data_IF_918542812479
#
_entry.id   IF_918542812479
#
_cell.length_a   1.000
_cell.length_b   1.000
_cell.length_c   1.000
_cell.angle_alpha   90.00
_cell.angle_beta   90.00
_cell.angle_gamma   90.00
#
_symmetry.space_group_name_H-M   'P 1'
#
loop_
_entity.id
_entity.type
_entity.pdbx_description
1 polymer ?
#
# COMPACT_ATOMS: atom_id res chain seq x y z
N UNK A 1 -4.36 -16.02 -11.73
CA UNK A 1 -4.50 -14.65 -11.54
C UNK A 1 -4.58 -13.87 -12.38
N UNK A 2 -5.25 -12.61 -12.14
CA UNK A 2 -5.97 -11.64 -13.37
C UNK A 2 -4.73 -11.31 -13.64
N UNK A 3 -4.10 -10.71 -14.61
CA UNK A 3 -3.03 -9.76 -15.28
C UNK A 3 -3.42 -8.56 -14.91
N UNK A 4 -3.86 -7.93 -14.82
CA UNK A 4 -4.31 -6.94 -14.09
C UNK A 4 -4.01 -6.64 -12.39
N UNK A 5 -4.44 -7.67 -11.82
CA UNK A 5 -4.42 -7.73 -10.08
C UNK A 5 -2.46 -7.60 -10.20
N UNK A 6 -2.11 -7.94 -11.21
CA UNK A 6 -0.53 -8.44 -10.92
C UNK A 6 0.22 -6.72 -11.89
N UNK A 7 -0.32 -6.27 -12.60
CA UNK A 7 0.23 -5.11 -12.85
C UNK A 7 -0.04 -4.07 -11.83
N UNK A 8 -1.38 -3.72 -10.88
CA UNK A 8 -1.59 -3.21 -9.86
C UNK A 8 -0.55 -3.06 -9.18
N UNK A 9 -0.30 -4.44 -8.29
CA UNK A 9 0.67 -4.75 -7.02
C UNK A 9 2.09 -4.41 -7.79
N UNK A 10 2.24 -4.80 -9.02
CA UNK A 10 3.69 -4.02 -9.30
C UNK A 10 4.02 -2.49 -9.59
N UNK A 11 3.02 -1.71 -9.74
CA UNK A 11 2.41 -0.36 -10.20
C UNK A 11 2.54 0.03 -8.53
N UNK A 12 1.84 -0.27 -7.52
CA UNK A 12 2.06 0.60 -5.98
C UNK A 12 2.92 0.19 -5.27
N UNK A 13 4.12 -0.92 -5.43
CA UNK A 13 5.07 -1.03 -5.46
C UNK A 13 5.98 -0.31 -5.45
N UNK A 14 6.10 -0.04 -6.92
CA UNK A 14 7.25 0.64 -7.40
C UNK A 14 6.86 2.10 -7.00
N UNK A 15 5.94 2.56 -7.14
CA UNK A 15 5.16 4.26 -6.68
C UNK A 15 6.01 4.51 -5.20
N UNK A 16 5.55 3.35 -4.37
CA UNK A 16 5.44 3.57 -2.53
C UNK A 16 6.74 3.82 -2.67
N UNK A 17 7.56 2.65 -3.39
CA UNK A 17 9.53 2.56 -3.27
C UNK A 17 9.61 3.89 -3.69
N UNK A 18 9.61 3.67 -4.56
CA UNK A 18 9.95 5.24 -5.51
C UNK A 18 9.86 6.45 -4.37
N UNK A 19 8.32 6.97 -4.15
CA UNK A 19 8.45 7.49 -3.15
C UNK A 19 9.06 8.22 -1.71
N UNK A 20 8.84 6.80 -1.26
CA UNK A 20 9.57 6.74 -0.04
C UNK A 20 11.17 6.67 0.10
N UNK A 21 11.93 6.16 -1.42
CA UNK A 21 13.12 6.90 -1.26
C UNK A 21 13.39 8.13 -1.77
N UNK A 22 12.65 8.99 -2.77
CA UNK A 22 13.06 10.00 -3.06
C UNK A 22 12.36 10.96 -1.33
N UNK A 23 11.27 10.85 -0.61
CA UNK A 23 11.24 11.92 0.08
C UNK A 23 11.37 11.35 1.82
N UNK A 24 12.54 9.99 2.14
CA UNK A 24 12.44 9.66 3.57
C UNK A 24 13.77 9.01 3.26
N UNK A 25 14.07 7.66 2.64
CA UNK A 25 15.38 6.95 3.13
C UNK A 25 15.38 6.06 1.95
N UNK A 26 16.99 6.00 1.48
CA UNK A 26 17.24 5.27 0.37
C UNK A 26 18.22 4.05 0.88
N UNK A 27 18.07 3.64 2.06
CA UNK A 27 18.79 2.44 2.58
C UNK A 27 18.52 1.29 2.30
N UNK A 28 19.14 0.20 1.23
CA UNK A 28 18.49 -0.61 0.54
C UNK A 28 17.55 -1.63 1.22
N UNK A 29 18.16 -2.18 2.76
CA UNK A 29 17.24 -2.62 3.73
C UNK A 29 15.63 -2.63 4.00
N UNK A 30 15.93 -0.79 4.11
CA UNK A 30 14.42 -0.12 3.98
C UNK A 30 13.72 -0.08 3.10
N UNK A 31 14.27 -0.21 1.50
CA UNK A 31 13.65 -0.33 0.41
C UNK A 31 13.20 -1.61 0.31
N UNK A 32 13.85 -2.62 0.50
CA UNK A 32 13.42 -3.92 0.52
C UNK A 32 12.57 -4.40 1.12
N UNK A 33 12.41 -3.66 2.37
CA UNK A 33 11.07 -4.01 3.37
C UNK A 33 10.08 -2.97 2.79
N UNK A 34 9.74 -2.00 2.61
CA UNK A 34 8.77 -1.21 1.62
C UNK A 34 8.64 -2.01 0.40
N UNK A 35 9.23 -2.81 -0.29
CA UNK A 35 8.81 -3.55 -1.47
C UNK A 35 7.63 -4.78 -1.09
N UNK A 36 8.26 -5.46 -0.02
CA UNK A 36 8.23 -6.98 0.45
C UNK A 36 6.59 -6.13 1.42
N UNK A 37 6.52 -5.41 2.11
CA UNK A 37 5.60 -5.33 2.59
C UNK A 37 4.27 -4.72 1.89
N UNK A 38 4.35 -3.51 1.04
CA UNK A 38 3.37 -3.41 0.02
C UNK A 38 3.03 -4.69 -0.69
N UNK A 39 4.06 -5.46 -1.30
CA UNK A 39 3.44 -6.85 -1.52
C UNK A 39 2.60 -7.71 -1.07
N UNK A 40 2.66 -7.62 0.29
CA UNK A 40 2.06 -8.47 0.84
C UNK A 40 0.52 -7.95 1.58
N UNK A 41 0.48 -6.62 1.94
CA UNK A 41 -0.23 -5.79 2.04
C UNK A 41 -1.41 -5.78 1.46
N UNK A 42 -1.31 -5.22 -0.29
CA UNK A 42 -1.99 -5.21 -1.00
C UNK A 42 -2.29 -6.78 -1.40
N UNK A 43 -1.44 -7.63 -1.71
CA UNK A 43 -1.88 -8.86 -1.92
C UNK A 43 -3.06 -9.47 -0.96
N UNK A 44 -2.51 -9.10 0.15
CA UNK A 44 -3.84 -9.73 1.64
C UNK A 44 -5.26 -8.91 1.08
N UNK A 45 -5.22 -7.69 1.07
CA UNK A 45 -6.32 -6.55 0.78
C UNK A 45 -6.96 -7.23 -0.23
N UNK A 46 -6.66 -7.24 -1.44
CA UNK A 46 -6.87 -7.63 -2.58
C UNK A 46 -7.77 -8.91 -2.54
N UNK A 47 -7.04 -10.15 -1.77
CA UNK A 47 -7.65 -11.49 -1.43
C UNK A 47 -9.04 -11.37 -0.66
N UNK A 48 -8.62 -10.01 0.61
CA UNK A 48 -9.64 -10.12 1.78
C UNK A 48 -10.61 -9.86 0.61
N UNK A 49 -10.98 -8.78 -0.01
CA UNK A 49 -11.94 -8.11 -0.79
C UNK A 49 -12.36 -9.01 -1.83
N UNK A 50 -11.91 -10.09 -2.41
CA UNK A 50 -12.29 -11.17 -3.14
C UNK A 50 -13.22 -11.95 -2.94
N UNK A 51 -13.09 -12.49 -1.54
CA UNK A 51 -13.53 -13.11 -0.54
C UNK A 51 -14.90 -12.23 0.13
N UNK A 52 -15.23 -11.22 0.20
CA UNK A 52 -16.33 -10.81 0.80
C UNK A 52 -17.34 -10.61 -0.60
N UNK A 53 -18.69 -10.68 -0.16
CA UNK A 53 -20.08 -10.83 -0.72
C UNK A 53 -19.70 -8.53 -1.38
N UNK A 54 -20.33 -8.94 -2.74
CA UNK A 54 -20.38 -7.46 -3.43
C UNK A 54 -21.53 -6.36 -3.03
N UNK A 55 -22.32 -6.89 -2.31
CA UNK A 55 -23.72 -6.08 -1.99
C UNK A 55 -23.29 -4.70 -0.92
N UNK A 56 -21.80 -4.93 -0.18
CA UNK A 56 -21.34 -3.83 0.30
C UNK A 56 -19.81 -3.42 0.48
N UNK A 57 -19.31 -3.88 -0.68
CA UNK A 57 -17.86 -3.69 -0.23
C UNK A 57 -17.12 -2.43 -0.81
N UNK A 58 -18.20 -1.28 -1.58
CA UNK A 58 -17.51 -0.11 -2.26
C UNK A 58 -16.98 0.60 -0.72
N UNK A 59 -17.97 0.47 0.76
CA UNK A 59 -17.87 1.54 1.91
C UNK A 59 -16.62 0.73 2.38
N UNK A 60 -16.05 -0.43 2.30
CA UNK A 60 -15.29 -1.56 3.33
C UNK A 60 -13.97 -1.32 2.78
N UNK A 61 -13.70 -1.08 1.59
CA UNK A 61 -12.90 -0.37 1.28
C UNK A 61 -11.73 0.34 1.71
N UNK A 62 -12.24 1.14 2.16
CA UNK A 62 -11.71 2.37 2.72
C UNK A 62 -10.75 2.14 4.32
N UNK A 63 -12.05 1.71 5.06
CA UNK A 63 -11.14 1.35 6.72
C UNK A 63 -10.26 0.15 6.88
N UNK A 64 -10.53 -0.40 5.48
CA UNK A 64 -8.99 -2.03 5.02
C UNK A 64 -8.29 -0.74 4.48
N UNK A 65 -8.38 0.02 3.86
CA UNK A 65 -7.25 0.67 3.25
C UNK A 65 -6.39 1.34 3.95
N UNK A 66 -7.36 2.01 5.21
CA UNK A 66 -6.57 2.33 6.37
C UNK A 66 -5.44 1.44 7.42
N UNK A 67 -6.67 0.33 7.48
CA UNK A 67 -5.53 -0.62 8.24
C UNK A 67 -4.72 -1.47 7.76
N UNK A 68 -4.23 -1.29 6.09
CA UNK A 68 -3.46 -1.70 5.63
C UNK A 68 -2.19 -0.77 5.75
N UNK A 69 -2.30 0.83 5.81
CA UNK A 69 -1.34 2.42 6.47
C UNK A 69 -1.15 2.02 7.78
N UNK A 70 -1.81 1.60 8.73
CA UNK A 70 -1.36 1.45 9.80
C UNK A 70 -0.49 0.29 9.97
N UNK A 71 -0.58 -1.03 9.52
CA UNK A 71 0.15 -2.26 9.69
C UNK A 71 1.26 -1.59 9.10
N UNK A 72 1.62 -1.12 7.81
CA UNK A 72 2.87 -0.32 7.43
C UNK A 72 3.58 0.39 7.81
N UNK A 73 3.16 1.73 8.51
CA UNK A 73 3.64 2.38 9.28
C UNK A 73 4.05 1.89 10.63
N UNK A 74 3.38 0.55 10.99
CA UNK A 74 3.90 -0.06 12.65
C UNK A 74 5.15 -0.95 12.21
N UNK A 75 5.25 -1.42 10.88
CA UNK A 75 6.25 -2.14 10.48
C UNK A 75 7.80 -1.16 10.26
N UNK A 76 7.09 -0.22 9.71
CA UNK A 76 8.32 1.00 9.13
C UNK A 76 8.93 1.73 10.38
N UNK A 77 7.94 2.12 11.68
CA UNK A 77 8.84 2.28 12.99
C UNK A 77 8.91 1.44 13.56
N UNK A 78 8.86 0.45 13.76
CA UNK A 78 9.78 -0.70 14.27
C UNK A 78 11.08 -0.88 13.94
N UNK A 79 11.08 -0.58 12.27
CA UNK A 79 12.66 -0.69 11.87
C UNK A 79 12.75 0.26 11.93
N UNK A 80 12.78 1.69 11.68
CA UNK A 80 13.47 2.94 11.72
C UNK A 80 13.13 3.98 12.74
N UNK A 81 12.16 3.90 13.71
CA UNK A 81 11.42 4.36 15.06
C UNK A 81 10.73 5.51 14.53
N UNK A 82 9.44 5.99 15.35
CA UNK A 82 8.00 6.13 15.82
C UNK A 82 8.37 7.43 15.34
N UNK A 83 7.76 8.56 13.95
CA UNK A 83 7.91 9.37 13.95
C UNK A 83 6.38 9.52 13.14
N UNK A 84 5.84 11.10 14.05
CA UNK A 84 4.90 11.72 12.73
C UNK A 84 5.20 11.90 11.54
N UNK A 85 6.66 11.93 10.71
CA UNK A 85 6.63 12.27 9.41
C UNK A 85 6.58 10.72 8.82
N UNK A 86 7.27 9.59 9.44
CA UNK A 86 6.93 8.73 8.97
C UNK A 86 5.66 8.30 8.66
N UNK A 87 4.59 8.10 9.79
CA UNK A 87 3.28 8.30 9.27
C UNK A 87 2.43 9.08 8.50
N UNK A 88 2.47 10.40 8.00
CA UNK A 88 2.31 11.10 6.99
C UNK A 88 2.67 10.98 5.73
N UNK A 89 4.17 10.47 5.21
CA UNK A 89 4.80 10.23 4.53
C UNK A 89 4.11 8.06 3.91
N UNK A 90 3.94 7.59 4.40
CA UNK A 90 3.26 6.01 4.57
C UNK A 90 1.68 6.48 4.09
N UNK A 91 1.27 7.07 4.76
CA UNK A 91 -0.01 7.57 4.66
C UNK A 91 -0.55 8.02 2.96
N UNK A 92 0.76 9.15 2.90
CA UNK A 92 0.74 9.86 1.42
C UNK A 92 1.16 8.56 0.75
N UNK A 93 2.25 7.68 0.78
CA UNK A 93 2.29 6.73 -0.32
C UNK A 93 1.44 6.08 -1.00
N UNK A 94 0.61 5.23 0.24
CA UNK A 94 -0.31 4.64 0.11
C UNK A 94 -1.87 5.29 -0.92
N UNK A 95 -1.89 6.70 0.23
CA UNK A 95 -3.07 7.19 -0.91
C UNK A 95 -2.45 7.40 -2.47
N UNK A 96 -1.64 7.91 -2.82
CA UNK A 96 -0.82 7.96 -3.91
C UNK A 96 -0.95 6.77 -4.74
N UNK A 97 -0.61 5.75 -4.27
CA UNK A 97 -0.71 4.42 -5.21
C UNK A 97 -2.07 4.06 -5.21
N UNK A 98 -3.24 4.45 -4.30
CA UNK A 98 -4.74 4.17 -4.64
C UNK A 98 -4.98 4.92 -5.93
N UNK A 99 -4.83 6.60 -5.31
CA UNK A 99 -5.17 7.36 -6.64
C UNK A 99 -4.67 6.87 -7.66
N UNK A 100 -3.62 6.50 -7.99
CA UNK A 100 -3.62 5.96 -9.46
C UNK A 100 -3.92 4.43 -9.87
N UNK A 101 -4.10 3.91 -8.65
CA UNK A 101 -5.01 2.19 -9.43
C UNK A 101 -6.02 2.51 -9.42
N UNK A 102 -7.32 3.63 -9.03
CA UNK A 102 -8.62 4.30 -9.54
C UNK A 102 -8.29 4.40 -10.96
N UNK A 103 -7.12 5.73 -11.16
CA UNK A 103 -6.54 6.46 -12.65
C UNK A 103 -6.72 5.23 -13.42
N UNK A 104 -6.14 4.40 -13.51
CA UNK A 104 -5.88 3.43 -14.85
C UNK A 104 -6.85 2.20 -14.34
N UNK A 105 -7.29 1.56 -13.53
CA UNK A 105 -7.88 0.55 -13.56
C UNK A 105 -9.45 0.85 -13.07
N UNK A 106 -9.97 1.97 -12.62
CA UNK A 106 -11.05 1.93 -12.18
C UNK A 106 -11.34 1.63 -10.95
N UNK A 107 -12.38 2.06 -10.79
CA UNK A 107 -13.08 1.57 -9.01
C UNK A 107 -13.62 0.13 -9.06
N UNK A 108 -13.11 -0.16 -8.09
CA UNK A 108 -13.72 -1.66 -8.15
C UNK A 108 -15.49 -1.20 -7.27
#
# INVERSE_FOLDING_TARGET
MNVELLWAALLTVAVETVFLAIAYRRDAAFLVLCAALNVATNLALNLLLTCLPRDGLHWLVYPLELAVVAVEYAVFAYACGRSKKLFLLTLAANVLSYCLGLALFGHV
#
